data_IF_080816775879
#
_entry.id   IF_080816775879
#
_cell.length_a   1.000
_cell.length_b   1.000
_cell.length_c   1.000
_cell.angle_alpha   90.00
_cell.angle_beta   90.00
_cell.angle_gamma   90.00
#
_symmetry.space_group_name_H-M   'P 1'
#
loop_
_entity.id
_entity.type
_entity.pdbx_description
1 polymer ?
#
# COMPACT_ATOMS: atom_id res chain seq x y z
N UNK A 1 57.41 4.37 28.94
CA UNK A 1 55.95 4.83 29.29
C UNK A 1 55.39 4.12 27.90
N UNK A 2 54.53 3.06 28.77
CA UNK A 2 53.38 2.11 27.87
C UNK A 2 52.69 3.23 27.01
N UNK A 3 53.16 3.03 25.89
CA UNK A 3 51.91 3.42 25.11
C UNK A 3 50.82 2.82 25.17
N UNK A 4 49.82 3.33 24.78
CA UNK A 4 47.60 3.00 24.69
C UNK A 4 47.59 2.53 23.52
N UNK A 5 47.43 1.52 22.99
CA UNK A 5 46.90 0.86 22.10
C UNK A 5 45.26 1.29 22.22
N UNK A 6 44.70 1.59 20.54
CA UNK A 6 43.21 1.48 20.55
C UNK A 6 42.62 0.53 19.91
N UNK A 7 43.40 -0.65 20.34
CA UNK A 7 42.75 -1.92 19.14
C UNK A 7 41.52 -2.46 19.68
N UNK A 8 41.50 -2.48 21.09
CA UNK A 8 40.02 -3.29 21.75
C UNK A 8 38.74 -2.33 21.54
N UNK A 9 38.84 -1.11 21.46
CA UNK A 9 37.99 0.12 21.62
C UNK A 9 37.48 0.18 19.88
N UNK A 10 38.44 -0.36 19.33
CA UNK A 10 38.29 0.01 17.63
C UNK A 10 37.58 -1.29 17.06
N UNK A 11 37.85 -2.38 17.76
CA UNK A 11 37.03 -3.52 17.26
C UNK A 11 35.94 -4.05 18.10
N UNK A 12 35.58 -3.36 19.17
CA UNK A 12 34.31 -3.25 20.19
C UNK A 12 33.24 -2.43 18.94
N UNK A 13 33.74 -1.29 18.15
CA UNK A 13 33.22 -0.44 17.86
C UNK A 13 33.12 -0.79 16.09
N UNK A 14 33.79 -2.09 15.64
CA UNK A 14 33.11 -2.72 14.68
C UNK A 14 32.15 -3.49 14.49
N UNK A 15 33.00 -4.59 15.58
CA UNK A 15 31.69 -5.64 15.87
C UNK A 15 30.34 -5.38 16.13
N UNK A 16 30.07 -4.02 17.03
CA UNK A 16 28.82 -3.35 16.85
C UNK A 16 28.15 -3.48 15.35
N UNK A 17 28.76 -2.38 13.93
CA UNK A 17 28.23 -2.16 13.28
C UNK A 17 28.23 -3.61 12.41
N UNK A 18 29.19 -4.52 12.63
CA UNK A 18 29.09 -6.19 12.05
C UNK A 18 27.98 -6.82 12.25
N UNK A 19 28.01 -7.00 13.87
CA UNK A 19 26.26 -7.44 14.25
C UNK A 19 25.09 -6.90 13.50
N UNK A 20 25.15 -5.37 13.55
CA UNK A 20 23.86 -4.98 12.77
C UNK A 20 23.94 -5.44 11.15
N UNK A 21 24.92 -5.45 10.48
CA UNK A 21 25.05 -6.72 9.31
C UNK A 21 24.49 -7.79 9.06
N UNK A 22 24.57 -8.74 9.93
CA UNK A 22 24.06 -9.61 10.23
C UNK A 22 22.94 -10.14 8.99
N UNK A 23 22.95 -11.35 8.47
CA UNK A 23 22.19 -11.45 7.45
C UNK A 23 22.67 -10.47 5.88
N UNK A 24 23.13 -9.71 5.91
CA UNK A 24 23.96 -9.49 4.87
C UNK A 24 24.09 -10.33 3.96
N UNK A 25 24.21 -10.47 2.23
CA UNK A 25 24.86 -11.26 1.52
C UNK A 25 26.47 -11.17 1.23
N UNK A 26 27.06 -11.22 0.98
CA UNK A 26 28.63 -11.50 0.51
C UNK A 26 29.14 -10.72 1.51
N UNK A 27 30.58 -10.18 0.89
CA UNK A 27 31.02 -9.17 1.89
C UNK A 27 30.58 -7.63 2.87
N UNK A 28 29.21 -7.41 2.32
CA UNK A 28 27.97 -6.67 2.86
C UNK A 28 27.94 -6.70 4.68
N UNK A 29 27.87 -8.42 4.63
CA UNK A 29 28.04 -8.74 6.10
C UNK A 29 29.42 -8.97 6.96
N UNK A 30 30.36 -9.09 6.19
CA UNK A 30 31.52 -9.38 7.01
C UNK A 30 32.48 -8.61 6.89
N UNK A 31 33.11 -7.46 5.64
CA UNK A 31 34.06 -6.76 5.39
C UNK A 31 33.08 -5.23 6.48
N UNK A 32 34.05 -4.96 7.15
CA UNK A 32 33.61 -3.55 8.27
C UNK A 32 33.03 -2.61 6.91
N UNK A 33 34.25 -2.00 6.21
CA UNK A 33 34.08 -0.69 5.11
C UNK A 33 32.59 -0.71 4.61
N UNK A 34 32.53 -1.92 3.99
CA UNK A 34 30.94 -2.13 3.01
C UNK A 34 29.73 -2.45 3.80
N UNK A 35 30.38 -2.87 5.12
CA UNK A 35 29.07 -3.35 6.45
C UNK A 35 28.40 -2.14 6.79
N UNK A 36 29.27 -1.27 7.30
CA UNK A 36 29.25 0.54 7.35
C UNK A 36 28.27 1.04 6.60
N UNK A 37 28.85 1.10 5.25
CA UNK A 37 27.41 1.70 4.35
C UNK A 37 26.29 1.48 3.87
N UNK A 38 26.36 -0.35 4.08
CA UNK A 38 25.00 -0.92 4.40
C UNK A 38 23.83 -0.73 5.05
N UNK A 39 24.72 -0.83 6.60
CA UNK A 39 23.73 -0.11 7.67
C UNK A 39 23.18 0.97 7.64
N UNK A 40 24.43 2.09 7.38
CA UNK A 40 24.12 3.74 7.13
C UNK A 40 22.54 3.73 6.44
N UNK A 41 23.21 3.28 5.02
CA UNK A 41 22.24 3.05 3.99
C UNK A 41 20.60 2.41 4.69
N UNK A 42 20.61 1.17 4.88
CA UNK A 42 19.44 0.92 5.31
C UNK A 42 18.21 1.84 6.85
N UNK A 43 19.46 2.50 7.65
CA UNK A 43 19.26 3.65 8.43
C UNK A 43 18.29 4.22 7.75
N UNK A 44 18.91 5.22 6.75
CA UNK A 44 18.38 6.10 5.95
C UNK A 44 17.08 5.39 5.10
N UNK A 45 16.23 4.35 4.59
CA UNK A 45 15.72 3.52 4.27
C UNK A 45 14.81 3.66 5.26
N UNK A 46 15.27 3.04 6.39
CA UNK A 46 14.01 2.66 7.61
C UNK A 46 13.20 4.11 7.96
N UNK A 47 14.32 5.47 8.00
CA UNK A 47 13.64 6.58 8.19
C UNK A 47 12.57 6.78 7.62
N UNK A 48 12.88 6.79 6.24
CA UNK A 48 12.23 7.60 5.15
C UNK A 48 10.97 6.39 5.00
N UNK A 49 11.02 5.33 4.85
CA UNK A 49 10.08 4.24 4.92
C UNK A 49 8.93 4.36 5.90
N UNK A 50 9.36 4.20 7.16
CA UNK A 50 8.12 5.00 8.28
C UNK A 50 7.07 6.09 8.22
N UNK A 51 7.89 6.88 6.81
CA UNK A 51 6.40 7.66 6.76
C UNK A 51 6.26 7.52 5.45
N UNK A 52 6.44 6.79 4.48
CA UNK A 52 5.38 5.86 3.48
C UNK A 52 5.01 5.25 3.97
N UNK A 53 5.61 4.00 4.33
CA UNK A 53 4.25 3.07 5.12
C UNK A 53 3.00 3.50 5.49
N UNK A 54 2.40 4.96 6.44
CA UNK A 54 1.16 4.96 6.57
C UNK A 54 0.14 5.40 5.03
N UNK A 55 0.52 5.46 4.10
CA UNK A 55 0.28 5.98 2.74
C UNK A 55 0.36 4.54 1.71
N UNK A 56 1.22 3.79 1.90
CA UNK A 56 1.32 2.56 1.33
C UNK A 56 -0.02 1.77 2.03
N UNK A 57 -0.15 1.80 2.81
CA UNK A 57 -1.49 0.62 3.91
C UNK A 57 -2.67 2.01 3.59
N UNK A 58 -2.78 2.96 3.62
CA UNK A 58 -4.09 3.53 3.20
C UNK A 58 -4.57 3.16 1.96
N UNK A 59 -3.31 3.38 0.34
CA UNK A 59 -3.89 2.88 -0.53
C UNK A 59 -4.06 1.67 -0.99
N UNK A 60 -3.84 0.78 0.05
CA UNK A 60 -3.95 -0.84 0.10
C UNK A 60 -5.48 -1.15 0.56
N UNK A 61 -6.17 -0.46 1.39
CA UNK A 61 -7.22 -0.24 2.31
C UNK A 61 -8.55 0.07 1.34
N UNK A 62 -7.78 0.92 0.56
CA UNK A 62 -8.97 1.86 -0.67
C UNK A 62 -8.93 0.81 -1.52
N UNK A 63 -7.40 -0.12 -2.15
CA UNK A 63 -7.98 -1.09 -3.30
C UNK A 63 -8.99 -2.09 -2.70
N UNK A 64 -8.63 -2.46 -1.04
CA UNK A 64 -9.73 -3.90 -0.89
C UNK A 64 -10.88 -3.44 -0.60
N UNK A 65 -11.49 -2.29 -0.01
CA UNK A 65 -12.28 -1.77 0.47
C UNK A 65 -13.65 -1.52 -0.97
N UNK A 66 -12.78 -1.09 -2.74
CA UNK A 66 -12.98 -0.62 -3.41
C UNK A 66 -13.33 -1.83 -4.63
N UNK A 67 -12.83 -3.02 -4.07
CA UNK A 67 -12.80 -4.59 -4.95
C UNK A 67 -14.06 -4.98 -4.02
N UNK A 68 -14.38 -4.61 -2.59
CA UNK A 68 -15.46 -5.06 -1.89
C UNK A 68 -16.96 -4.33 -2.50
N UNK A 69 -16.67 -3.44 -2.59
CA UNK A 69 -17.74 -1.51 -2.53
C UNK A 69 -18.40 -2.55 -4.42
N UNK A 70 -17.31 -2.77 -5.20
CA UNK A 70 -17.69 -2.88 -6.62
C UNK A 70 -18.36 -4.53 -6.97
N UNK A 71 -17.96 -5.23 -5.77
CA UNK A 71 -18.95 -6.58 -5.43
C UNK A 71 -20.71 -6.21 -5.15
N UNK A 72 -20.34 -5.87 -4.10
CA UNK A 72 -22.07 -4.81 -3.80
C UNK A 72 -22.31 -4.02 -4.50
N UNK A 73 -21.76 -3.74 -5.99
CA UNK A 73 -22.49 -2.95 -6.75
C UNK A 73 -22.50 -1.24 -6.79
N UNK A 74 -21.31 -0.84 -6.07
CA UNK A 74 -20.72 0.55 -5.48
C UNK A 74 -19.80 0.81 -6.17
N UNK A 75 -19.39 1.93 -6.56
CA UNK A 75 -18.35 2.29 -6.60
C UNK A 75 -17.40 2.91 -5.06
N UNK A 76 -16.12 2.93 -4.97
CA UNK A 76 -15.37 3.26 -3.61
C UNK A 76 -16.16 4.65 -2.91
N UNK A 77 -16.26 5.78 -4.31
CA UNK A 77 -16.31 7.26 -3.33
C UNK A 77 -17.70 6.80 -3.40
N UNK A 78 -18.93 6.74 -3.87
CA UNK A 78 -20.26 6.40 -3.59
C UNK A 78 -20.52 5.83 -2.25
N UNK A 79 -20.06 4.86 -2.00
CA UNK A 79 -19.76 4.31 -0.92
C UNK A 79 -19.28 4.90 0.68
N UNK A 80 -18.45 5.62 0.02
CA UNK A 80 -17.86 6.35 1.32
C UNK A 80 -18.65 7.53 1.71
N UNK A 81 -19.21 8.07 0.70
CA UNK A 81 -20.02 9.10 0.81
C UNK A 81 -21.42 8.95 1.27
N UNK A 82 -21.88 7.55 1.06
CA UNK A 82 -23.20 6.59 1.74
C UNK A 82 -23.24 6.99 2.99
N UNK A 83 -21.69 5.75 3.46
CA UNK A 83 -21.53 5.86 4.83
C UNK A 83 -21.35 7.48 5.91
N UNK A 84 -20.74 8.59 5.01
CA UNK A 84 -20.80 9.66 5.89
C UNK A 84 -22.18 10.16 5.83
N UNK A 85 -23.01 10.11 4.91
CA UNK A 85 -24.68 10.49 5.52
C UNK A 85 -25.29 9.67 6.01
N UNK A 86 -24.87 8.72 6.22
CA UNK A 86 -25.37 7.52 7.11
C UNK A 86 -24.88 8.19 8.43
N UNK A 87 -23.99 9.11 8.68
CA UNK A 87 -23.20 8.81 10.05
C UNK A 87 -22.53 7.66 10.99
N UNK A 88 -22.67 7.01 9.67
CA UNK A 88 -21.09 5.68 10.57
C UNK A 88 -19.70 6.29 10.18
N UNK A 89 -19.60 6.35 11.39
CA UNK A 89 -18.12 6.60 11.57
C UNK A 89 -16.90 5.32 11.78
N UNK A 90 -16.50 4.46 10.55
CA UNK A 90 -15.86 3.65 10.88
C UNK A 90 -14.41 3.99 9.71
N UNK A 91 -13.20 3.33 10.34
CA UNK A 91 -12.05 3.24 10.02
C UNK A 91 -11.59 2.44 8.56
N UNK A 92 -11.15 2.86 7.90
CA UNK A 92 -10.76 2.46 6.78
C UNK A 92 -10.11 0.83 6.68
N UNK A 93 -9.36 0.89 7.99
CA UNK A 93 -8.29 -0.21 7.88
C UNK A 93 -9.38 -1.47 8.36
N UNK A 94 -10.46 -0.59 9.41
CA UNK A 94 -11.99 -1.91 9.72
C UNK A 94 -12.75 -2.25 8.17
N UNK A 95 -12.77 -1.26 8.31
CA UNK A 95 -13.60 -1.74 6.62
C UNK A 95 -12.84 -2.19 5.48
N UNK A 96 -11.14 -2.16 5.36
CA UNK A 96 -10.12 -3.16 4.43
C UNK A 96 -10.37 -4.53 5.17
N UNK A 97 -10.44 -4.59 6.62
CA UNK A 97 -10.26 -6.40 7.50
C UNK A 97 -11.91 -7.09 6.91
N UNK A 98 -12.78 -6.40 7.41
CA UNK A 98 -13.61 -6.64 6.67
C UNK A 98 -14.32 -7.40 5.36
N UNK A 99 -13.82 -6.34 4.44
CA UNK A 99 -13.93 -6.68 3.32
C UNK A 99 -13.07 -8.32 2.96
N UNK A 100 -12.11 -8.59 3.68
CA UNK A 100 -11.50 -10.00 3.01
C UNK A 100 -12.10 -10.77 4.21
N UNK A 101 -12.14 -10.53 5.45
CA UNK A 101 -12.57 -11.53 6.42
C UNK A 101 -14.11 -12.26 6.53
N UNK A 102 -14.96 -10.65 6.55
CA UNK A 102 -16.55 -11.30 6.38
C UNK A 102 -16.80 -10.21 5.47
N UNK A 103 -17.13 -10.66 4.18
CA UNK A 103 -17.74 -9.95 2.81
C UNK A 103 -19.26 -9.86 3.19
N UNK A 104 -20.27 -10.72 4.35
CA UNK A 104 -21.68 -10.62 4.69
C UNK A 104 -21.21 -8.82 5.38
N UNK A 105 -20.80 -9.46 6.67
CA UNK A 105 -21.16 -8.04 7.38
C UNK A 105 -20.61 -6.61 6.60
N UNK A 106 -19.86 -6.46 5.55
CA UNK A 106 -19.20 -5.29 4.69
C UNK A 106 -20.61 -5.22 3.80
N UNK A 107 -21.45 -6.23 3.49
CA UNK A 107 -22.59 -6.19 2.83
C UNK A 107 -23.45 -5.10 3.03
N UNK A 108 -23.95 -5.22 4.65
CA UNK A 108 -25.06 -4.62 5.48
C UNK A 108 -24.12 -2.93 5.33
N UNK A 109 -23.29 -3.20 5.63
CA UNK A 109 -22.74 -1.60 5.40
C UNK A 109 -23.10 -0.77 3.78
N UNK A 110 -22.73 -1.72 3.19
CA UNK A 110 -23.12 -1.34 1.60
C UNK A 110 -24.77 -1.43 1.62
N UNK A 111 -25.25 -1.93 1.95
CA UNK A 111 -26.66 -1.61 1.85
C UNK A 111 -26.78 -0.61 2.50
N UNK A 112 -26.74 -0.06 3.89
CA UNK A 112 -27.10 0.98 4.83
C UNK A 112 -26.16 2.14 3.92
N UNK A 113 -25.07 2.00 3.54
CA UNK A 113 -24.49 3.33 2.08
C UNK A 113 -25.68 3.71 1.57
N UNK A 114 -26.05 2.45 0.75
CA UNK A 114 -26.85 2.72 -0.57
C UNK A 114 -28.56 3.41 0.14
N UNK A 115 -29.31 2.56 1.11
CA UNK A 115 -30.23 4.04 2.01
C UNK A 115 -30.45 4.93 1.99
N UNK A 116 -28.86 5.79 2.13
CA UNK A 116 -28.77 6.98 2.73
C UNK A 116 -28.36 7.96 1.53
N UNK A 117 -27.78 7.24 0.19
CA UNK A 117 -27.59 8.08 -1.30
C UNK A 117 -29.18 8.33 -1.48
N UNK A 118 -29.12 9.54 -2.48
CA UNK A 118 -30.64 10.27 -2.60
C UNK A 118 -31.09 9.19 -4.18
N UNK A 119 -31.98 8.81 -4.90
CA UNK A 119 -32.09 7.79 -5.55
C UNK A 119 -31.63 8.43 -7.36
N UNK A 120 -31.16 9.02 -7.50
CA UNK A 120 -30.40 9.76 -8.77
C UNK A 120 -28.74 9.12 -9.22
N UNK A 121 -28.79 8.37 -8.26
CA UNK A 121 -27.47 8.03 -8.44
C UNK A 121 -26.96 6.23 -9.25
N UNK A 122 -28.26 5.87 -10.03
CA UNK A 122 -28.33 4.55 -10.00
C UNK A 122 -28.03 4.14 -11.15
N UNK A 123 -27.98 5.08 -12.32
CA UNK A 123 -27.54 5.18 -13.71
C UNK A 123 -26.27 5.37 -13.90
N UNK A 124 -25.12 4.58 -14.05
CA UNK A 124 -23.89 4.55 -14.77
C UNK A 124 -24.06 4.77 -16.22
N UNK A 125 -23.90 5.62 -17.02
CA UNK A 125 -24.19 5.08 -18.51
C UNK A 125 -22.85 4.26 -19.09
N UNK A 126 -23.79 3.62 -19.29
CA UNK A 126 -22.68 2.17 -20.42
C UNK A 126 -22.34 2.78 -21.43
N UNK A 127 -21.23 3.26 -21.25
CA UNK A 127 -19.71 3.50 -22.37
C UNK A 127 -19.78 2.48 -23.09
N UNK A 128 -20.81 1.60 -23.79
CA UNK A 128 -20.09 1.18 -25.50
C UNK A 128 -19.83 1.57 -25.88
N UNK A 129 -18.52 1.99 -25.88
CA UNK A 129 -17.41 2.63 -27.14
C UNK A 129 -17.30 1.50 -28.28
N UNK A 130 -18.57 1.57 -29.32
CA UNK A 130 -18.66 1.04 -30.77
C UNK A 130 -17.38 1.42 -31.58
N UNK A 131 -16.08 0.55 -31.50
CA UNK A 131 -15.05 1.24 -32.48
C UNK A 131 -15.76 1.41 -33.87
N UNK A 132 -15.43 1.97 -34.59
CA UNK A 132 -15.99 1.86 -36.26
C UNK A 132 -14.98 1.26 -36.73
N UNK A 133 -15.04 0.12 -37.24
CA UNK A 133 -14.17 -0.68 -38.52
C UNK A 133 -14.14 0.33 -39.71
N UNK A 134 -12.84 0.71 -39.59
CA UNK A 134 -12.66 1.40 -41.31
C UNK A 134 -11.76 0.13 -41.67
N UNK A 135 -12.55 -0.65 -42.73
CA UNK A 135 -12.16 -1.38 -43.96
C UNK A 135 -11.75 -0.52 -44.83
N UNK A 136 -10.39 -0.41 -45.41
CA UNK A 136 -9.86 0.65 -46.06
C UNK A 136 -9.63 -0.33 -47.25
N UNK A 137 -10.58 -0.81 -48.38
CA UNK A 137 -10.55 -1.21 -49.98
C UNK A 137 -9.28 -0.71 -50.41
N UNK A 138 -8.27 -1.63 -50.78
CA UNK A 138 -7.35 -1.41 -51.79
C UNK A 138 -7.65 -2.00 -52.91
N UNK A 139 -8.22 -1.63 -53.59
CA UNK A 139 -8.60 -2.23 -55.06
C UNK A 139 -7.44 -1.32 -56.18
N UNK A 140 -6.43 -2.08 -56.79
CA UNK A 140 -6.00 -1.87 -58.43
C UNK A 140 -6.00 -0.56 -58.43
N UNK A 141 -4.48 0.04 -58.93
CA UNK A 141 -3.92 0.33 -60.65
C UNK A 141 -2.62 0.59 -60.01
#
# INVERSE_FOLDING_TARGET
MPRVKRGVEARARHKKVLDLAKGYRGRRGSVFRIAKEAVMKAGQYAYRDRRTKKRVFRALWIARINAAARACGLTYSVFMNGLKRAAIEVDRKVLADLAVTDMAAFAKFAEQAKASLPSTAASLPSTAASVPSTAASLSSE
#
